data_IF_791581749304
#
_entry.id   IF_791581749304
#
_cell.length_a   1.000
_cell.length_b   1.000
_cell.length_c   1.000
_cell.angle_alpha   90.00
_cell.angle_beta   90.00
_cell.angle_gamma   90.00
#
_symmetry.space_group_name_H-M   'P 1'
#
loop_
_entity.id
_entity.type
_entity.pdbx_description
1 polymer ?
#
# COMPACT_ATOMS: atom_id res chain seq x y z
N UNK A 1 -7.91 21.86 -25.08
CA UNK A 1 -7.98 20.82 -23.97
C UNK A 1 -6.58 20.26 -24.08
N UNK A 2 -6.06 20.28 -22.98
CA UNK A 2 -4.48 19.63 -22.73
C UNK A 2 -4.03 18.22 -23.33
N UNK A 3 -3.06 17.73 -23.99
CA UNK A 3 -3.52 16.38 -24.09
C UNK A 3 -3.33 15.44 -22.36
N UNK A 4 -4.41 14.68 -22.36
CA UNK A 4 -3.82 14.06 -20.73
C UNK A 4 -2.89 13.29 -21.08
N UNK A 5 -2.15 13.46 -20.22
CA UNK A 5 -1.11 12.43 -20.03
C UNK A 5 -1.47 10.95 -19.88
N UNK A 6 -0.92 9.94 -20.51
CA UNK A 6 -1.42 8.70 -20.11
C UNK A 6 -0.37 7.71 -19.96
N UNK A 7 -0.68 6.95 -19.02
CA UNK A 7 0.70 6.03 -18.15
C UNK A 7 0.17 4.87 -17.94
N UNK A 8 1.21 3.40 -18.36
CA UNK A 8 0.72 2.13 -18.03
C UNK A 8 1.16 2.03 -16.85
N UNK A 9 0.12 1.10 -16.14
CA UNK A 9 0.64 0.81 -14.65
C UNK A 9 1.66 -0.41 -15.07
N UNK A 10 2.31 -0.64 -13.85
CA UNK A 10 3.80 -1.67 -14.19
C UNK A 10 3.30 -2.45 -13.25
N UNK A 11 2.37 -2.67 -12.51
CA UNK A 11 1.64 -4.14 -11.72
C UNK A 11 0.56 -4.48 -12.91
N UNK A 12 -0.20 -4.02 -13.08
CA UNK A 12 -1.60 -4.65 -14.17
C UNK A 12 -1.44 -4.17 -15.75
N UNK A 13 -0.44 -3.76 -15.93
CA UNK A 13 -0.17 -3.08 -17.71
C UNK A 13 -1.37 -2.31 -18.19
N UNK A 14 -2.19 -1.89 -17.04
CA UNK A 14 -3.58 -1.28 -17.72
C UNK A 14 -2.58 0.60 -18.04
N UNK A 15 -3.64 0.95 -18.62
CA UNK A 15 -3.18 2.35 -19.27
C UNK A 15 -4.57 3.28 -19.08
N UNK A 16 -3.91 3.70 -17.98
CA UNK A 16 -4.75 5.39 -17.48
C UNK A 16 -4.43 6.98 -17.20
N UNK A 17 -4.88 8.01 -17.13
CA UNK A 17 -5.15 9.40 -17.47
C UNK A 17 -4.13 9.63 -15.82
N UNK A 18 -3.17 10.12 -16.26
CA UNK A 18 -2.22 10.50 -14.99
C UNK A 18 -2.91 10.57 -14.05
N UNK A 19 -4.25 11.36 -13.29
CA UNK A 19 -5.06 11.73 -12.58
C UNK A 19 -5.62 10.02 -11.66
N UNK A 20 -4.99 8.96 -12.24
CA UNK A 20 -5.47 7.52 -11.79
C UNK A 20 -4.55 7.17 -11.23
N UNK A 21 -3.15 7.17 -11.68
CA UNK A 21 -2.10 6.48 -11.58
C UNK A 21 -1.42 7.71 -10.68
N UNK A 22 -0.14 6.77 -9.81
CA UNK A 22 0.23 7.63 -8.89
C UNK A 22 2.34 6.74 -8.88
N UNK A 23 3.43 7.73 -9.10
CA UNK A 23 4.56 7.59 -9.07
C UNK A 23 4.54 6.53 -7.58
N UNK A 24 5.33 5.37 -7.54
CA UNK A 24 5.62 4.67 -6.58
C UNK A 24 7.07 5.87 -5.34
N UNK A 25 7.04 5.26 -3.75
CA UNK A 25 7.64 5.66 -2.98
C UNK A 25 9.37 6.24 -3.46
N UNK A 26 9.78 6.47 -3.06
CA UNK A 26 11.51 6.87 -3.35
C UNK A 26 12.33 5.90 -2.66
N UNK A 27 11.21 6.10 -1.37
CA UNK A 27 12.14 5.32 0.05
C UNK A 27 11.50 3.74 -0.46
N UNK A 28 12.77 2.74 -0.55
CA UNK A 28 12.90 1.66 -0.39
C UNK A 28 12.10 0.39 0.41
N UNK A 29 11.87 1.46 1.40
CA UNK A 29 10.88 0.16 2.61
C UNK A 29 9.28 0.46 2.36
N UNK A 30 8.87 1.84 2.07
CA UNK A 30 7.69 1.74 1.63
C UNK A 30 7.46 1.54 0.01
N UNK A 31 8.38 1.49 -0.83
CA UNK A 31 8.28 0.63 -1.93
C UNK A 31 8.08 -1.12 -1.63
N UNK A 32 9.14 -1.38 -0.81
CA UNK A 32 9.24 -2.84 -0.48
C UNK A 32 7.92 -3.22 0.64
N UNK A 33 7.41 -2.72 1.75
CA UNK A 33 6.08 -2.34 2.53
C UNK A 33 4.68 -2.80 1.48
N UNK A 34 4.72 -1.56 0.58
CA UNK A 34 3.51 -1.72 -0.54
C UNK A 34 3.39 -2.88 -1.52
N UNK A 35 4.78 -3.70 -1.78
CA UNK A 35 4.87 -4.97 -2.92
C UNK A 35 4.87 -6.02 -2.09
N UNK A 36 5.30 -5.74 -1.03
CA UNK A 36 4.53 -7.46 -0.09
C UNK A 36 3.59 -7.64 0.56
N UNK A 37 2.67 -6.43 0.77
CA UNK A 37 1.45 -5.98 0.93
C UNK A 37 0.72 -6.55 -0.15
N UNK A 38 0.71 -6.11 -1.72
CA UNK A 38 0.54 -6.55 -2.58
C UNK A 38 0.64 -8.23 -2.91
N UNK A 39 1.66 -8.97 -2.54
CA UNK A 39 2.32 -9.97 -2.80
C UNK A 39 0.70 -10.84 -1.32
N UNK A 40 0.97 -10.63 -0.51
CA UNK A 40 -0.09 -11.16 0.44
C UNK A 40 -1.78 -10.92 -0.47
N UNK A 41 -1.99 -9.51 -0.63
CA UNK A 41 -3.40 -9.72 -1.42
C UNK A 41 -4.01 -10.65 -2.38
N UNK A 42 -2.83 -10.29 -3.30
CA UNK A 42 -3.13 -11.37 -4.51
C UNK A 42 -2.99 -12.89 -4.28
N UNK A 43 -2.64 -13.38 -3.40
CA UNK A 43 -1.86 -14.59 -3.53
C UNK A 43 -1.00 -14.37 -4.71
N UNK A 44 -0.31 -13.89 -5.19
CA UNK A 44 0.36 -13.68 -6.32
C UNK A 44 1.54 -14.35 -6.33
N UNK A 45 1.61 -14.52 -7.93
CA UNK A 45 3.24 -14.91 -7.87
C UNK A 45 4.26 -13.98 -7.90
N UNK A 46 5.16 -14.82 -6.45
CA UNK A 46 5.90 -14.29 -5.87
C UNK A 46 6.89 -13.70 -7.27
N UNK A 47 7.72 -14.28 -8.29
CA UNK A 47 8.19 -14.15 -9.16
C UNK A 47 7.96 -12.44 -9.34
N UNK A 48 7.09 -12.39 -9.78
CA UNK A 48 6.21 -11.38 -10.99
C UNK A 48 6.75 -10.28 -9.77
N UNK A 49 6.00 -10.57 -8.64
CA UNK A 49 6.53 -9.04 -7.77
C UNK A 49 7.84 -8.67 -7.28
N UNK A 50 8.89 -9.71 -7.15
CA UNK A 50 10.22 -9.69 -7.12
C UNK A 50 10.93 -8.91 -7.87
N UNK A 51 10.35 -9.42 -9.64
CA UNK A 51 10.75 -8.33 -10.49
C UNK A 51 10.45 -6.76 -10.49
N UNK A 52 9.20 -6.98 -10.15
CA UNK A 52 8.62 -5.36 -9.86
C UNK A 52 9.40 -4.48 -8.86
N UNK A 53 9.73 -5.38 -7.58
CA UNK A 53 10.93 -4.96 -6.54
C UNK A 53 11.73 -4.51 -7.11
N UNK A 54 12.35 -5.50 -7.67
CA UNK A 54 13.99 -5.11 -8.31
C UNK A 54 13.78 -3.34 -9.56
N UNK A 55 12.80 -4.02 -10.23
CA UNK A 55 12.68 -2.60 -10.87
C UNK A 55 12.37 -1.57 -10.48
N UNK A 56 11.42 -1.36 -9.27
CA UNK A 56 11.39 -0.17 -8.29
C UNK A 56 12.71 0.47 -7.69
N UNK A 57 13.53 -0.70 -7.33
CA UNK A 57 14.56 -0.36 -6.68
C UNK A 57 15.65 0.96 -8.01
N UNK A 58 16.02 0.84 -8.71
CA UNK A 58 16.45 0.98 -10.06
C UNK A 58 15.87 2.33 -10.99
N UNK A 59 14.10 2.00 -11.22
CA UNK A 59 13.77 3.24 -11.52
C UNK A 59 12.26 3.65 -11.37
N UNK A 60 11.92 4.66 -11.00
CA UNK A 60 10.64 4.87 -9.86
C UNK A 60 9.57 4.21 -11.00
N UNK A 61 8.63 3.87 -10.50
CA UNK A 61 7.38 3.38 -11.58
C UNK A 61 6.00 3.68 -11.02
N UNK A 62 5.33 3.64 -11.91
CA UNK A 62 3.75 4.32 -11.61
C UNK A 62 2.63 3.23 -11.33
N UNK A 63 2.22 3.18 -10.78
CA UNK A 63 0.91 2.06 -10.34
C UNK A 63 -0.36 3.05 -10.81
N UNK A 64 -1.33 2.36 -10.77
CA UNK A 64 -2.98 2.46 -10.69
C UNK A 64 -3.13 2.76 -9.23
N UNK A 65 -4.24 3.83 -8.52
CA UNK A 65 -4.20 3.94 -7.31
C UNK A 65 -4.99 2.82 -6.45
N UNK A 66 -5.62 2.19 -7.28
CA UNK A 66 -5.66 0.40 -7.10
C UNK A 66 -5.01 -0.65 -6.05
N UNK A 67 -4.07 -0.37 -6.51
CA UNK A 67 -2.68 -1.05 -6.09
C UNK A 67 -2.04 -0.62 -4.48
N UNK A 68 -2.43 1.05 -4.62
CA UNK A 68 -2.17 0.92 -3.22
C UNK A 68 -3.26 0.93 -2.33
N UNK A 69 -4.43 1.14 -2.83
CA UNK A 69 -5.77 0.36 -2.15
C UNK A 69 -5.87 -0.89 -1.55
N UNK A 70 -5.67 -1.76 -2.43
CA UNK A 70 -5.72 -2.95 -2.35
C UNK A 70 -4.55 -3.40 -1.05
N UNK A 71 -3.34 -3.04 -1.81
CA UNK A 71 -2.31 -3.04 -0.26
C UNK A 71 -2.89 -2.77 1.16
N UNK A 72 -3.51 -1.43 1.32
CA UNK A 72 -3.63 -0.78 2.31
C UNK A 72 -4.98 -1.11 2.88
N UNK A 73 -5.78 -2.47 2.04
CA UNK A 73 -7.02 -2.65 2.48
C UNK A 73 -6.27 -3.75 3.32
N UNK A 74 -4.84 -4.69 2.36
CA UNK A 74 -4.37 -6.08 3.75
C UNK A 74 -4.36 -5.58 4.70
N UNK A 75 -3.43 -4.65 4.98
CA UNK A 75 -2.53 -4.67 5.93
C UNK A 75 -3.86 -3.65 7.35
N UNK A 76 -4.77 -3.45 6.80
CA UNK A 76 -5.75 -2.70 7.28
C UNK A 76 -6.44 -3.76 8.11
N UNK A 77 -6.88 -4.61 6.82
CA UNK A 77 -7.99 -5.94 7.64
C UNK A 77 -6.57 -6.92 8.47
N UNK A 78 -5.91 -7.22 8.69
CA UNK A 78 -5.15 -7.53 9.05
C UNK A 78 -4.64 -7.09 10.83
N UNK A 79 -4.58 -5.54 10.80
CA UNK A 79 -5.06 -4.70 12.42
C UNK A 79 -6.30 -5.18 12.72
N UNK A 80 -7.28 -5.02 12.09
CA UNK A 80 -8.58 -5.26 12.37
C UNK A 80 -8.53 -6.47 13.28
N UNK A 81 -8.00 -7.41 12.23
CA UNK A 81 -8.38 -8.42 12.96
C UNK A 81 -7.22 -8.64 14.51
N UNK A 82 -6.34 -8.11 14.64
CA UNK A 82 -5.40 -7.80 15.89
C UNK A 82 -6.17 -6.93 16.43
N UNK A 83 -7.11 -6.67 16.23
CA UNK A 83 -8.04 -5.72 17.16
C UNK A 83 -8.17 -3.85 17.39
N UNK A 84 -7.50 -3.72 16.14
CA UNK A 84 -7.40 -2.05 15.77
C UNK A 84 -8.61 -1.80 15.30
N UNK A 85 -9.44 -0.51 15.59
CA UNK A 85 -10.31 -0.32 15.08
C UNK A 85 -10.97 1.33 14.57
N UNK A 86 -10.65 1.29 13.37
CA UNK A 86 -10.82 2.22 12.29
C UNK A 86 -11.52 3.06 12.47
N UNK A 87 -11.77 4.62 12.25
CA UNK A 87 -12.51 5.23 12.75
C UNK A 87 -13.79 5.14 11.57
N UNK A 88 -15.08 5.15 11.93
CA UNK A 88 -16.04 5.45 11.16
C UNK A 88 -15.95 6.27 10.33
N UNK A 89 -16.29 6.44 8.87
CA UNK A 89 -16.80 7.52 7.80
C UNK A 89 -17.57 8.64 8.78
N UNK A 90 -18.69 8.23 9.55
CA UNK A 90 -19.44 9.28 10.55
C UNK A 90 -18.21 10.21 11.34
N UNK A 91 -17.20 9.36 11.84
CA UNK A 91 -16.74 9.70 13.19
C UNK A 91 -15.66 11.11 12.34
N UNK A 92 -15.15 10.58 10.92
CA UNK A 92 -14.44 12.12 10.10
C UNK A 92 -14.99 13.19 9.44
N UNK A 93 -16.14 12.86 9.49
CA UNK A 93 -17.24 14.31 8.85
C UNK A 93 -16.95 15.10 9.96
N UNK A 94 -17.09 14.85 11.50
CA UNK A 94 -17.14 15.82 12.03
C UNK A 94 -15.75 16.52 12.69
N UNK A 95 -14.65 15.95 11.66
CA UNK A 95 -13.51 17.15 12.01
C UNK A 95 -12.98 16.23 13.01
N UNK A 96 -12.90 15.05 13.53
CA UNK A 96 -12.23 13.94 14.76
C UNK A 96 -11.16 13.38 14.01
N UNK A 97 -9.82 13.67 14.17
CA UNK A 97 -8.51 12.99 13.51
C UNK A 97 -9.52 11.95 13.23
N UNK A 98 -9.08 12.02 11.52
CA UNK A 98 -8.81 11.11 10.82
C UNK A 98 -7.62 9.81 12.11
N UNK A 99 -8.11 9.06 12.88
CA UNK A 99 -7.09 8.42 14.02
C UNK A 99 -6.22 8.00 13.03
N UNK A 100 -4.84 8.22 13.20
CA UNK A 100 -3.74 7.98 12.73
C UNK A 100 -3.59 7.04 13.25
N UNK A 101 -2.67 5.73 12.07
CA UNK A 101 -2.33 4.65 12.87
C UNK A 101 -0.97 4.51 13.34
N UNK A 102 -1.03 3.91 14.29
CA UNK A 102 0.19 4.25 15.37
C UNK A 102 0.71 3.36 15.80
N UNK A 103 2.42 3.46 16.27
CA UNK A 103 3.27 2.47 15.93
C UNK A 103 2.80 1.39 16.65
N UNK A 104 1.71 1.26 17.96
CA UNK A 104 1.09 -0.02 19.02
C UNK A 104 0.10 -0.64 18.16
N UNK A 105 -0.54 -0.11 16.45
CA UNK A 105 -1.31 -0.44 16.17
C UNK A 105 -1.04 -1.43 14.95
N UNK A 106 -0.11 -1.80 14.84
CA UNK A 106 0.41 -2.25 13.97
C UNK A 106 0.85 -3.66 14.79
N UNK A 107 0.37 -5.15 13.98
CA UNK A 107 0.94 -6.32 15.05
C UNK A 107 2.07 -6.73 15.02
N UNK A 108 2.80 -7.55 15.47
CA UNK A 108 3.94 -8.04 15.10
C UNK A 108 3.70 -9.20 14.17
N UNK A 109 2.70 -10.30 14.34
CA UNK A 109 2.90 -11.05 12.83
C UNK A 109 2.49 -10.51 11.33
N UNK A 110 1.66 -9.22 11.06
CA UNK A 110 1.39 -8.54 9.97
C UNK A 110 2.60 -8.15 9.35
N UNK A 111 3.73 -7.50 10.43
CA UNK A 111 4.73 -7.02 9.96
C UNK A 111 6.15 -8.67 9.84
N UNK A 112 5.88 -9.83 10.85
CA UNK A 112 6.81 -10.70 10.27
C UNK A 112 6.21 -10.95 8.77
N UNK A 113 4.75 -11.01 8.33
CA UNK A 113 4.46 -11.77 7.19
C UNK A 113 4.91 -10.82 5.92
N UNK A 114 4.88 -9.90 6.02
CA UNK A 114 5.69 -8.57 5.05
C UNK A 114 6.91 -8.64 5.46
N UNK A 115 7.92 -9.21 5.96
CA UNK A 115 9.14 -9.28 5.97
C UNK A 115 9.61 -10.90 5.70
N UNK A 116 8.65 -11.49 6.01
CA UNK A 116 8.97 -13.47 5.11
C UNK A 116 8.72 -12.91 3.48
N UNK A 117 7.86 -12.08 3.06
CA UNK A 117 7.93 -11.76 1.24
C UNK A 117 9.21 -10.91 1.39
N UNK A 118 9.35 -9.39 2.16
CA UNK A 118 10.22 -8.66 1.37
C UNK A 118 11.92 -9.54 1.28
N UNK A 119 11.90 -10.51 2.45
CA UNK A 119 13.35 -11.34 2.25
C UNK A 119 13.06 -12.05 1.39
N UNK A 120 12.27 -12.46 0.37
CA UNK A 120 12.69 -13.28 -0.87
C UNK A 120 13.11 -12.51 -1.99
N UNK A 121 12.85 -10.86 -1.79
CA UNK A 121 13.57 -9.74 -2.63
C UNK A 121 14.45 -9.52 -2.54
N UNK A 122 14.55 -9.62 -1.26
CA UNK A 122 16.01 -8.06 -0.19
C UNK A 122 16.12 -9.00 0.54
N UNK A 123 17.17 -9.71 0.90
CA UNK A 123 17.86 -10.82 2.13
C UNK A 123 18.32 -9.81 2.96
N UNK A 124 18.57 -8.17 3.35
CA UNK A 124 19.47 -7.08 3.49
C UNK A 124 18.31 -6.51 3.73
N UNK A 125 16.81 -6.55 3.20
CA UNK A 125 16.17 -5.53 4.15
C UNK A 125 14.85 -6.18 4.88
N UNK A 126 14.82 -5.20 5.99
CA UNK A 126 13.75 -4.92 6.86
C UNK A 126 13.07 -4.33 6.98
N UNK A 127 11.85 -4.25 6.99
CA UNK A 127 10.93 -3.28 7.25
C UNK A 127 10.17 -3.12 8.95
N UNK A 128 10.26 -2.35 9.06
CA UNK A 128 9.94 -1.88 10.73
C UNK A 128 8.08 -1.50 10.85
N UNK A 129 7.88 -1.51 11.41
CA UNK A 129 6.38 -0.71 12.02
C UNK A 129 6.57 0.43 11.45
N UNK A 130 7.17 1.45 11.78
CA UNK A 130 7.70 2.66 11.40
C UNK A 130 6.89 2.43 9.43
N UNK A 131 7.94 2.19 9.04
CA UNK A 131 7.23 1.74 7.09
C UNK A 131 6.55 1.51 7.38
N UNK A 132 5.63 0.65 8.04
CA UNK A 132 3.99 0.29 8.01
C UNK A 132 3.09 1.81 8.23
N UNK A 133 3.63 2.32 9.07
CA UNK A 133 2.45 2.89 9.96
C UNK A 133 3.11 4.29 8.91
N UNK A 134 3.96 4.21 8.30
CA UNK A 134 3.95 5.23 7.31
C UNK A 134 3.25 5.45 6.10
N UNK A 135 3.72 4.02 5.76
CA UNK A 135 2.69 3.70 4.50
C UNK A 135 1.23 4.05 4.40
N UNK A 136 0.63 3.27 5.40
CA UNK A 136 -0.94 3.13 6.24
C UNK A 136 -1.55 5.08 6.46
N UNK A 137 -0.72 5.48 7.10
CA UNK A 137 -1.00 7.02 7.28
C UNK A 137 -0.90 7.80 5.70
N UNK A 138 0.12 7.66 4.80
CA UNK A 138 -0.02 7.94 3.69
C UNK A 138 -1.51 7.68 2.89
N UNK A 139 -1.51 6.19 2.66
CA UNK A 139 -2.61 5.30 2.11
C UNK A 139 -4.26 6.00 3.03
N UNK A 140 -4.27 5.91 4.02
CA UNK A 140 -5.64 6.18 4.42
C UNK A 140 -5.39 7.78 4.24
N UNK A 141 -4.79 8.42 4.30
CA UNK A 141 -5.13 9.95 4.13
C UNK A 141 -5.19 10.34 2.60
N UNK A 142 -5.02 9.74 1.50
CA UNK A 142 -5.39 10.09 0.02
C UNK A 142 -6.32 8.63 -0.41
N UNK A 143 -6.56 8.03 0.37
CA UNK A 143 -7.60 6.91 -0.40
C UNK A 143 -8.62 6.56 0.80
N UNK A 144 -8.68 6.80 1.70
CA UNK A 144 -9.84 6.24 2.75
C UNK A 144 -10.99 7.05 2.72
N UNK A 145 -11.25 8.27 1.93
CA UNK A 145 -12.66 8.82 1.75
C UNK A 145 -13.13 8.66 0.46
N UNK A 146 -11.75 8.37 -0.20
CA UNK A 146 -12.12 8.02 -1.63
C UNK A 146 -13.42 6.54 -1.97
N UNK A 147 -14.26 6.57 -2.67
CA UNK A 147 -14.93 5.43 -2.86
C UNK A 147 -14.29 4.57 -3.58
N UNK A 148 -12.95 4.12 -3.49
CA UNK A 148 -12.25 2.80 -3.30
C UNK A 148 -12.03 2.25 -2.05
N UNK A 149 -11.59 2.70 -1.37
CA UNK A 149 -11.45 1.84 0.34
C UNK A 149 -12.76 1.12 0.72
N UNK A 150 -13.90 1.26 0.41
CA UNK A 150 -14.88 0.63 1.29
C UNK A 150 -15.67 0.04 -0.02
N UNK A 151 -14.68 -0.94 -1.23
CA UNK A 151 -15.57 -1.26 -2.63
C UNK A 151 -15.51 -2.86 -1.84
N UNK A 152 -14.40 -3.09 -1.17
CA UNK A 152 -13.63 -5.15 -0.80
C UNK A 152 -15.32 -5.51 0.41
N UNK A 153 -16.30 -5.52 0.03
CA UNK A 153 -17.85 -6.33 1.04
C UNK A 153 -18.31 -6.97 0.21
#
# INVERSE_FOLDING_TARGET
MAPMNRYTCQVCGQIAPDVEVRWMFKNKHQSAAMISALLASYNGNSELLKVLYEQSTYKRMKFCHQHFIDAAQFMGAEMMLAGFKFPQPEDVLFGRALATVGLGDVPDPLLDQLNAYVQQFDESLTLTVVDIVRFMQDSIKRYYTASGWMRGG
#
